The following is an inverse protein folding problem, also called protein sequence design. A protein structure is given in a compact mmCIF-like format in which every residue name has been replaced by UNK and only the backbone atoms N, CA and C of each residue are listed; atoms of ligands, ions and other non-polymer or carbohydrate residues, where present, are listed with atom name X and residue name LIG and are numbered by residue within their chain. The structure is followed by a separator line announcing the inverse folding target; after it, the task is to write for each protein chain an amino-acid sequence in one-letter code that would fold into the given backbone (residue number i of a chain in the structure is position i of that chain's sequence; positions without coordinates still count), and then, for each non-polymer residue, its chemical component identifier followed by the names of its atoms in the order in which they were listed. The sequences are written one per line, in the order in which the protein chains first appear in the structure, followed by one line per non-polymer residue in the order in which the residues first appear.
data_IF_215829819410
#
_entry.id   IF_215829819410
#
_cell.length_a   1.000
_cell.length_b   1.000
_cell.length_c   1.000
_cell.angle_alpha   90.00
_cell.angle_beta   90.00
_cell.angle_gamma   90.00
#
_symmetry.space_group_name_H-M   'P 1'
#
loop_
_entity.id
_entity.type
_entity.pdbx_description
1 polymer ?
#
# COMPACT_ATOMS: atom_id res chain seq x y z
N UNK A 1 24.39 17.98 -29.75
CA UNK A 1 25.09 17.18 -30.76
C UNK A 1 26.34 16.66 -30.27
N UNK A 2 27.25 15.20 -30.96
CA UNK A 2 28.16 15.02 -30.55
C UNK A 2 27.50 12.93 -30.39
N UNK A 3 26.82 12.56 -30.98
CA UNK A 3 27.71 11.63 -32.56
C UNK A 3 28.25 11.06 -31.89
N UNK A 4 27.61 9.29 -31.50
CA UNK A 4 28.09 7.79 -32.31
C UNK A 4 29.18 7.16 -31.44
N UNK A 5 29.03 6.06 -31.27
CA UNK A 5 30.26 4.53 -31.76
C UNK A 5 29.18 3.54 -31.24
N UNK A 6 28.56 3.01 -32.69
CA UNK A 6 27.94 1.61 -32.58
C UNK A 6 29.20 0.75 -33.09
N UNK A 7 29.30 -0.56 -32.16
CA UNK A 7 30.11 -0.97 -32.51
C UNK A 7 29.83 -2.36 -33.04
N UNK A 8 29.62 -2.94 -34.07
CA UNK A 8 28.74 -4.34 -34.46
C UNK A 8 30.16 -5.24 -34.89
N UNK A 9 30.12 -6.33 -33.88
CA UNK A 9 31.26 -7.69 -33.85
C UNK A 9 30.12 -8.75 -34.17
N UNK A 10 30.61 -8.73 -35.88
CA UNK A 10 30.31 -10.08 -36.63
C UNK A 10 31.49 -11.06 -36.11
N UNK A 11 30.64 -12.50 -35.85
CA UNK A 11 31.95 -13.56 -35.98
C UNK A 11 31.90 -14.29 -36.67
N UNK A 12 32.42 -15.66 -37.51
CA UNK A 12 32.32 -16.56 -38.35
C UNK A 12 31.92 -17.68 -37.92
N UNK A 13 31.00 -18.51 -38.45
CA UNK A 13 30.57 -20.33 -38.27
C UNK A 13 32.02 -20.69 -37.86
N UNK A 14 32.17 -21.95 -37.22
CA UNK A 14 32.49 -23.26 -37.12
C UNK A 14 31.53 -24.04 -37.18
N UNK A 15 31.26 -25.19 -38.33
CA UNK A 15 30.95 -26.07 -38.45
C UNK A 15 31.75 -27.38 -37.27
N UNK A 16 31.17 -27.85 -36.32
CA UNK A 16 31.30 -29.44 -35.67
C UNK A 16 30.46 -30.13 -35.76
N UNK A 17 30.38 -31.57 -36.58
CA UNK A 17 29.99 -32.44 -36.91
C UNK A 17 30.13 -33.30 -35.43
N UNK A 18 28.86 -33.99 -34.59
CA UNK A 18 28.95 -34.77 -33.78
C UNK A 18 27.37 -35.22 -33.63
N UNK A 19 27.62 -36.49 -34.35
CA UNK A 19 26.28 -37.33 -34.17
C UNK A 19 25.83 -37.99 -33.25
N UNK A 20 24.66 -37.72 -32.27
CA UNK A 20 24.43 -38.31 -30.91
C UNK A 20 22.99 -38.13 -30.67
N UNK A 21 22.47 -39.05 -31.21
CA UNK A 21 20.90 -39.33 -30.55
C UNK A 21 19.78 -38.44 -29.57
N UNK A 22 18.70 -37.19 -30.07
CA UNK A 22 17.95 -36.65 -29.73
C UNK A 22 16.85 -37.49 -28.58
N UNK A 23 16.81 -38.02 -27.43
CA UNK A 23 15.75 -38.10 -26.83
C UNK A 23 14.67 -37.02 -26.82
N UNK A 24 13.67 -37.27 -27.60
CA UNK A 24 12.85 -36.86 -27.30
C UNK A 24 12.31 -36.96 -26.09
N UNK A 25 12.18 -36.05 -25.26
CA UNK A 25 12.13 -36.19 -23.58
C UNK A 25 9.94 -35.37 -23.93
N UNK A 26 9.30 -35.77 -24.12
CA UNK A 26 7.91 -35.00 -24.08
C UNK A 26 7.45 -35.00 -22.62
N UNK A 27 8.04 -34.16 -22.04
CA UNK A 27 7.36 -33.55 -20.78
C UNK A 27 5.98 -33.63 -21.09
N UNK A 28 5.13 -34.55 -20.47
CA UNK A 28 3.32 -33.96 -20.83
C UNK A 28 2.71 -32.42 -20.34
N UNK A 29 3.05 -31.45 -21.46
CA UNK A 29 1.83 -30.45 -20.65
C UNK A 29 0.91 -30.55 -20.61
N UNK A 30 0.37 -30.60 -19.20
CA UNK A 30 -0.88 -30.20 -18.71
C UNK A 30 -1.70 -29.40 -20.29
N UNK A 31 -1.80 -29.30 -21.15
CA UNK A 31 -2.76 -28.73 -22.11
C UNK A 31 -4.24 -29.02 -22.17
N UNK A 32 -5.16 -28.79 -21.62
CA UNK A 32 -6.37 -28.96 -21.28
C UNK A 32 -7.08 -28.01 -21.77
N UNK A 33 -6.21 -26.59 -21.09
CA UNK A 33 -6.85 -25.43 -21.21
C UNK A 33 -7.36 -24.17 -22.36
N UNK A 34 -5.61 -24.12 -23.01
CA UNK A 34 -4.94 -23.67 -24.08
C UNK A 34 -5.37 -23.62 -25.30
N UNK A 35 -6.68 -24.42 -25.59
CA UNK A 35 -7.20 -24.70 -26.84
C UNK A 35 -8.04 -23.64 -27.48
N UNK A 36 -8.75 -22.52 -26.69
CA UNK A 36 -10.01 -21.67 -27.22
C UNK A 36 -9.49 -20.16 -26.51
N UNK A 37 -8.46 -19.82 -25.50
CA UNK A 37 -8.24 -18.63 -25.31
C UNK A 37 -6.52 -18.06 -26.24
N UNK A 38 -6.87 -17.26 -26.72
CA UNK A 38 -5.99 -16.77 -28.01
C UNK A 38 -4.63 -16.37 -27.31
N UNK A 39 -3.61 -16.25 -27.49
CA UNK A 39 -2.23 -15.99 -26.66
C UNK A 39 -1.80 -14.42 -26.25
N UNK A 40 -2.96 -13.55 -27.10
CA UNK A 40 -2.76 -12.66 -26.88
C UNK A 40 -3.71 -11.65 -25.83
N UNK A 41 -4.51 -12.58 -24.99
CA UNK A 41 -5.56 -12.46 -23.86
C UNK A 41 -3.92 -12.88 -22.65
N UNK A 42 -3.19 -13.84 -22.83
CA UNK A 42 -2.00 -13.95 -21.64
C UNK A 42 -1.00 -12.99 -21.74
N UNK A 43 -0.78 -12.35 -22.49
CA UNK A 43 0.02 -11.15 -22.79
C UNK A 43 -0.80 -9.69 -22.00
N UNK A 44 -1.69 -9.80 -22.28
CA UNK A 44 -2.76 -8.93 -21.35
C UNK A 44 -2.89 -8.58 -20.12
N UNK A 45 -2.34 -10.08 -19.67
CA UNK A 45 -1.89 -10.16 -17.63
C UNK A 45 -1.41 -9.32 -17.20
N UNK A 46 -1.21 -8.52 -16.25
CA UNK A 46 -0.05 -8.50 -15.99
C UNK A 46 0.86 -9.36 -15.37
N UNK A 47 2.29 -9.11 -15.56
CA UNK A 47 3.19 -10.22 -15.47
C UNK A 47 3.63 -10.73 -13.75
N UNK A 48 2.89 -9.75 -13.12
CA UNK A 48 2.89 -9.98 -11.40
C UNK A 48 1.38 -9.89 -10.94
N UNK A 49 1.46 -10.51 -9.88
CA UNK A 49 0.02 -10.29 -9.59
C UNK A 49 0.37 -9.12 -8.79
N UNK A 50 -0.94 -7.72 -8.74
CA UNK A 50 -0.58 -6.35 -8.05
C UNK A 50 -1.74 -6.67 -6.74
N UNK A 51 -1.39 -6.10 -5.68
CA UNK A 51 -1.78 -5.57 -4.33
C UNK A 51 -2.99 -4.73 -5.04
N UNK A 52 -3.86 -4.39 -4.40
CA UNK A 52 -5.48 -3.63 -4.10
C UNK A 52 -4.77 -2.09 -3.98
N UNK A 53 -5.26 -1.09 -3.25
CA UNK A 53 -4.88 0.10 -3.06
C UNK A 53 -4.16 0.19 -1.85
N UNK A 54 -2.89 0.29 -1.26
CA UNK A 54 -2.40 -0.05 0.40
C UNK A 54 -2.42 1.79 0.76
N UNK A 55 -2.60 1.45 1.79
CA UNK A 55 -2.69 2.61 3.00
C UNK A 55 -1.11 2.30 4.24
N UNK A 56 -0.05 3.34 3.54
CA UNK A 56 1.17 3.18 4.57
C UNK A 56 0.77 4.89 5.21
N UNK A 57 0.71 4.34 6.59
CA UNK A 57 -0.05 5.40 7.83
C UNK A 57 1.36 5.30 8.61
N UNK A 58 1.46 7.00 8.84
CA UNK A 58 2.69 7.23 9.78
C UNK A 58 1.75 7.80 11.12
N UNK A 59 2.08 7.34 12.21
CA UNK A 59 1.71 8.44 13.68
C UNK A 59 2.99 8.82 14.50
N UNK A 60 2.80 9.64 15.07
CA UNK A 60 3.70 10.74 15.89
C UNK A 60 3.18 11.56 16.47
N UNK A 61 4.34 12.16 17.27
CA UNK A 61 3.66 12.82 18.58
C UNK A 61 4.18 14.73 18.18
N UNK A 62 5.57 14.60 17.46
CA UNK A 62 6.05 15.56 16.65
C UNK A 62 5.71 15.98 14.89
N UNK A 63 5.20 16.91 14.80
CA UNK A 63 4.60 17.19 13.46
C UNK A 63 5.67 17.07 12.31
N UNK A 64 6.40 18.28 12.17
CA UNK A 64 7.41 18.44 11.35
C UNK A 64 7.99 17.14 10.61
N UNK A 65 8.35 16.46 11.67
CA UNK A 65 9.03 14.74 11.97
C UNK A 65 7.78 14.16 10.88
N UNK A 66 7.04 14.21 11.41
CA UNK A 66 5.97 13.48 10.62
C UNK A 66 5.59 13.68 8.87
N UNK A 67 5.74 15.07 8.87
CA UNK A 67 5.60 15.63 7.27
C UNK A 67 7.33 15.27 6.63
N UNK A 68 7.86 15.78 6.93
CA UNK A 68 9.09 15.02 6.54
C UNK A 68 9.36 13.81 5.81
N UNK A 69 8.75 13.23 6.91
CA UNK A 69 8.75 11.35 6.80
C UNK A 69 7.93 10.98 5.48
N UNK A 70 6.24 11.75 5.45
CA UNK A 70 5.28 11.80 4.33
C UNK A 70 6.07 12.03 2.95
N UNK A 71 7.06 13.21 2.87
CA UNK A 71 7.82 13.47 1.95
C UNK A 71 8.51 12.44 1.49
N UNK A 72 9.17 11.58 2.32
CA UNK A 72 10.18 10.68 1.54
C UNK A 72 9.48 9.34 1.87
N UNK A 73 8.31 9.39 2.19
CA UNK A 73 7.81 8.05 1.71
C UNK A 73 7.64 8.00 0.03
N UNK A 74 6.80 9.57 -0.08
CA UNK A 74 6.18 9.78 -1.13
C UNK A 74 7.43 9.88 -2.20
N UNK A 75 8.74 10.24 -2.12
CA UNK A 75 9.83 9.61 -2.69
C UNK A 75 10.24 8.77 -3.45
N UNK A 76 10.52 7.52 -2.01
CA UNK A 76 10.74 6.19 -2.11
C UNK A 76 9.84 6.06 -2.97
N UNK A 77 8.53 6.13 -3.35
CA UNK A 77 7.41 5.27 -3.83
C UNK A 77 7.41 6.09 -5.47
N UNK A 78 7.84 7.24 -5.68
CA UNK A 78 8.17 7.84 -7.02
C UNK A 78 9.31 7.53 -7.50
N UNK A 79 10.28 6.81 -7.01
CA UNK A 79 11.81 6.33 -7.67
C UNK A 79 11.65 4.91 -7.31
N UNK A 80 10.79 4.14 -7.16
CA UNK A 80 10.16 2.73 -7.44
C UNK A 80 9.20 2.48 -8.37
N UNK A 81 8.38 3.81 -9.20
CA UNK A 81 7.82 4.05 -10.25
C UNK A 81 6.21 3.04 -9.68
N UNK A 82 6.11 3.44 -8.41
CA UNK A 82 4.66 2.95 -8.17
C UNK A 82 4.01 3.90 -8.10
N UNK A 83 2.57 3.64 -8.44
CA UNK A 83 1.57 4.39 -8.78
C UNK A 83 1.00 5.24 -7.14
N UNK A 84 1.25 6.92 -7.05
CA UNK A 84 0.16 7.32 -5.72
C UNK A 84 -0.87 7.92 -5.96
N UNK A 85 -1.65 7.39 -5.18
CA UNK A 85 -3.51 7.44 -5.79
C UNK A 85 -3.63 9.25 -4.90
N UNK A 86 -3.17 9.18 -3.25
CA UNK A 86 -3.65 10.07 -2.25
C UNK A 86 -2.06 10.32 -1.49
N UNK A 87 -2.39 11.37 -0.40
CA UNK A 87 -1.45 11.81 0.08
C UNK A 87 -2.29 13.06 1.55
N UNK A 88 -2.73 12.00 2.53
CA UNK A 88 -3.54 13.06 3.73
C UNK A 88 -3.50 12.85 5.11
N UNK A 89 -4.05 13.98 5.51
CA UNK A 89 -3.91 13.94 7.03
C UNK A 89 -5.19 13.43 8.01
N UNK A 90 -4.95 12.62 9.03
CA UNK A 90 -5.91 12.52 9.37
C UNK A 90 -6.20 13.50 10.75
N UNK A 91 -7.54 14.09 11.67
CA UNK A 91 -7.15 14.50 12.45
C UNK A 91 -6.32 14.11 13.89
N UNK A 92 -5.99 15.15 14.23
CA UNK A 92 -5.57 14.85 15.41
C UNK A 92 -5.73 14.20 16.87
N UNK A 93 -5.60 13.30 17.43
CA UNK A 93 -5.56 12.79 18.46
C UNK A 93 -5.05 13.29 19.52
N UNK A 94 -5.82 13.94 20.80
CA UNK A 94 -5.71 14.77 22.01
C UNK A 94 -5.88 13.51 22.81
N UNK A 95 -4.73 13.24 23.68
CA UNK A 95 -4.47 12.61 24.68
C UNK A 95 -4.32 13.48 26.22
N UNK A 96 -5.31 13.10 27.13
CA UNK A 96 -4.95 13.54 28.44
C UNK A 96 -4.63 12.46 29.31
N UNK A 97 -2.73 12.96 29.56
CA UNK A 97 -2.68 11.46 30.37
C UNK A 97 -2.04 12.26 31.71
N UNK A 98 -2.89 11.17 32.37
CA UNK A 98 -2.97 11.84 34.29
C UNK A 98 -1.86 11.12 34.99
N UNK A 99 -1.27 11.78 35.94
CA UNK A 99 0.06 10.79 37.18
C UNK A 99 -1.01 11.27 38.20
N UNK A 100 -1.03 10.10 38.68
CA UNK A 100 -1.21 9.89 39.66
C UNK A 100 -0.37 9.79 41.23
N UNK A 101 -0.57 10.35 42.94
CA UNK A 101 0.14 10.38 43.69
C UNK A 101 0.05 8.91 43.77
N UNK A 102 1.29 8.36 44.80
CA UNK A 102 1.27 7.13 45.09
C UNK A 102 0.23 6.87 46.46
N UNK A 103 -0.35 5.47 45.76
CA UNK A 103 -1.64 5.18 46.68
C UNK A 103 -2.57 6.23 46.92
N UNK A 104 -2.63 6.68 46.08
CA UNK A 104 -3.94 8.17 46.11
C UNK A 104 -4.88 8.35 44.77
N UNK A 105 -5.80 8.57 44.54
CA UNK A 105 -6.75 9.32 43.32
C UNK A 105 -6.52 10.19 43.18
N UNK A 106 -5.66 10.94 43.85
CA UNK A 106 -5.15 12.32 43.64
C UNK A 106 -4.23 12.55 42.07
N UNK A 107 -4.94 13.58 41.34
CA UNK A 107 -3.79 13.82 40.57
C UNK A 107 -2.53 14.92 41.08
N UNK A 108 -1.35 14.29 40.52
CA UNK A 108 -0.16 14.71 40.71
C UNK A 108 0.24 15.66 39.21
N UNK A 109 0.14 15.45 38.48
CA UNK A 109 0.25 15.86 37.45
C UNK A 109 -0.35 15.18 36.13
N UNK A 110 -0.80 16.39 34.84
CA UNK A 110 -1.29 16.06 34.04
C UNK A 110 -0.76 16.81 32.41
N UNK A 111 -0.67 16.02 31.64
CA UNK A 111 0.23 15.65 30.17
C UNK A 111 -1.29 16.09 29.20
N UNK A 112 -0.77 16.73 28.29
CA UNK A 112 -1.55 16.83 26.98
C UNK A 112 -1.11 16.34 25.65
N UNK A 113 -0.94 15.14 25.48
CA UNK A 113 -0.09 14.72 24.52
C UNK A 113 -1.37 14.89 23.04
N UNK A 114 -0.56 15.06 21.82
CA UNK A 114 -1.16 14.71 20.65
C UNK A 114 -0.58 14.17 19.77
N UNK A 115 -1.44 13.10 19.06
CA UNK A 115 -0.64 12.22 18.11
C UNK A 115 -1.42 12.61 17.09
N UNK A 116 -0.34 13.08 15.95
CA UNK A 116 -0.23 13.12 14.84
C UNK A 116 -0.36 12.15 13.99
N UNK A 117 -1.12 12.25 12.64
CA UNK A 117 -1.31 10.68 11.78
C UNK A 117 -1.22 11.26 10.05
N UNK A 118 -0.73 10.55 9.24
CA UNK A 118 -0.08 10.72 7.59
C UNK A 118 -0.14 9.35 7.29
N UNK A 119 -1.03 9.66 6.01
CA UNK A 119 -1.18 8.66 5.03
C UNK A 119 -0.77 8.52 3.95
N UNK A 120 0.08 7.73 3.14
CA UNK A 120 -0.03 8.04 2.34
C UNK A 120 -0.73 6.56 1.05
N UNK A 121 -1.41 6.66 0.43
CA UNK A 121 -2.10 5.53 -0.79
C UNK A 121 -1.45 5.49 -1.91
N UNK A 122 -0.84 4.22 -2.10
CA UNK A 122 -0.10 3.75 -3.17
C UNK A 122 -1.57 2.68 -3.90
N UNK A 123 -1.24 2.56 -5.28
CA UNK A 123 -2.01 1.67 -5.93
C UNK A 123 -1.11 0.66 -6.82
N UNK A 124 -1.85 -0.30 -7.38
CA UNK A 124 -1.29 -1.42 -8.12
C UNK A 124 0.29 -1.67 -7.82
N UNK A 125 0.65 -2.17 -6.26
CA UNK A 125 1.86 -2.40 -6.18
C UNK A 125 1.98 -3.75 -6.36
N UNK A 126 2.98 -3.88 -7.12
CA UNK A 126 3.36 -5.69 -7.60
C UNK A 126 4.21 -5.80 -6.54
N UNK A 127 3.96 -7.30 -7.15
CA UNK A 127 4.56 -8.52 -5.50
C UNK A 127 5.64 -8.05 -5.42
N UNK A 128 6.45 -7.93 -6.38
CA UNK A 128 8.57 -8.05 -6.21
C UNK A 128 8.98 -6.72 -5.41
N UNK A 129 7.63 -5.92 -5.84
CA UNK A 129 8.59 -4.34 -5.56
C UNK A 129 7.82 -4.45 -3.88
N UNK A 130 6.83 -4.59 -3.24
CA UNK A 130 5.80 -4.64 -1.85
C UNK A 130 7.22 -4.71 -1.12
N UNK A 131 7.47 -6.44 -0.93
CA UNK A 131 8.84 -6.34 0.07
C UNK A 131 9.89 -5.42 0.34
N UNK A 132 10.85 -4.48 -1.26
CA UNK A 132 11.84 -3.26 -1.26
C UNK A 132 11.27 -2.11 -0.41
N UNK A 133 10.18 -2.12 -1.01
CA UNK A 133 9.59 -0.55 -0.34
C UNK A 133 8.94 -0.88 1.24
N UNK A 134 8.55 -1.84 1.87
CA UNK A 134 8.67 -2.09 3.09
C UNK A 134 10.01 -2.12 3.61
N UNK A 135 10.83 -2.72 3.21
CA UNK A 135 12.43 -2.44 4.21
C UNK A 135 12.99 -1.41 3.85
N UNK A 136 12.63 -0.67 2.49
CA UNK A 136 13.11 0.73 2.37
C UNK A 136 12.75 1.95 3.28
N UNK A 137 11.30 1.63 3.47
CA UNK A 137 10.70 2.16 4.67
C UNK A 137 11.14 2.23 6.57
N UNK A 138 11.13 0.95 6.71
CA UNK A 138 11.47 0.34 7.89
C UNK A 138 13.22 0.96 7.98
N UNK A 139 14.00 0.42 7.26
CA UNK A 139 15.54 1.00 7.61
C UNK A 139 15.74 2.73 7.51
N UNK A 140 14.58 3.38 6.83
CA UNK A 140 14.16 5.33 7.18
C UNK A 140 13.32 5.32 7.90
N UNK A 141 12.76 4.34 9.33
CA UNK A 141 12.22 4.59 10.12
C UNK A 141 12.32 5.52 11.50
N UNK A 142 12.34 7.10 10.79
CA UNK A 142 12.78 7.86 12.52
C UNK A 142 11.93 7.53 13.55
N UNK A 143 13.08 7.79 15.15
CA UNK A 143 12.25 7.80 15.95
C UNK A 143 10.98 8.26 16.75
N UNK A 144 10.51 7.52 17.31
CA UNK A 144 9.24 8.01 17.88
C UNK A 144 7.98 7.88 16.64
N UNK A 145 8.34 7.40 15.64
CA UNK A 145 7.28 6.83 14.61
C UNK A 145 6.77 6.03 14.09
N UNK A 146 5.51 5.61 14.38
CA UNK A 146 5.14 4.27 14.20
C UNK A 146 4.46 4.28 12.58
N UNK A 147 5.05 3.30 11.88
CA UNK A 147 4.46 3.10 10.47
C UNK A 147 3.44 2.22 10.88
N UNK A 148 2.40 1.83 10.22
CA UNK A 148 1.12 0.97 9.69
C UNK A 148 1.12 0.76 8.32
N UNK A 149 1.27 -0.33 7.59
CA UNK A 149 0.39 -0.64 5.64
C UNK A 149 -0.61 -1.82 6.46
N UNK A 150 -1.88 -1.12 5.96
CA UNK A 150 -3.07 -1.73 5.57
C UNK A 150 -3.16 -1.58 4.50
N UNK A 151 -4.19 -2.67 3.90
CA UNK A 151 -5.29 -2.79 3.01
C UNK A 151 -6.55 -1.19 3.00
N UNK A 152 -6.64 -0.48 1.82
CA UNK A 152 -7.54 1.26 1.72
C UNK A 152 -9.10 -0.29 1.91
N UNK A 153 -9.28 -0.03 3.40
CA UNK A 153 -11.06 -0.06 3.24
C UNK A 153 -12.08 1.43 3.36
N UNK A 154 -13.08 1.44 3.03
CA UNK A 154 -14.06 2.11 2.61
C UNK A 154 -14.47 2.70 4.05
N UNK A 155 -14.02 2.15 5.30
CA UNK A 155 -14.40 2.54 6.95
C UNK A 155 -13.24 3.57 7.03
N UNK A 156 -11.99 3.76 6.74
CA UNK A 156 -11.00 4.27 6.85
C UNK A 156 -11.13 5.24 6.34
N UNK A 157 -11.92 5.33 4.56
CA UNK A 157 -12.06 6.61 3.81
C UNK A 157 -13.19 7.41 4.84
N UNK A 158 -14.24 7.12 5.12
CA UNK A 158 -15.40 7.17 5.87
C UNK A 158 -15.10 8.43 7.15
N UNK A 159 -13.79 7.68 8.16
CA UNK A 159 -13.51 8.85 9.16
C UNK A 159 -12.82 9.61 8.80
N UNK A 160 -12.26 9.90 7.77
CA UNK A 160 -11.47 11.19 7.49
C UNK A 160 -12.64 12.08 7.41
N UNK A 161 -13.89 11.99 6.92
CA UNK A 161 -15.31 12.53 6.68
C UNK A 161 -16.10 13.14 7.91
N UNK A 162 -16.56 14.70 8.14
CA UNK A 162 -17.29 14.75 9.36
C UNK A 162 -18.72 13.72 9.28
N UNK A 163 -19.14 13.14 10.19
CA UNK A 163 -20.50 12.74 10.27
C UNK A 163 -21.87 13.46 10.23
N UNK A 164 -22.54 13.13 8.74
CA UNK A 164 -23.83 14.19 9.08
C UNK A 164 -24.38 13.30 10.10
N UNK A 165 -24.65 14.71 11.11
CA UNK A 165 -25.66 14.56 12.11
C UNK A 165 -27.32 14.64 11.85
N UNK A 166 -27.80 14.89 10.95
CA UNK A 166 -29.03 15.19 11.10
C UNK A 166 -29.94 13.89 10.30
N UNK A 167 -28.94 13.75 9.07
CA UNK A 167 -28.66 12.20 8.61
C UNK A 167 -28.54 10.80 9.75
N UNK A 168 -27.82 11.06 10.97
CA UNK A 168 -28.08 9.87 11.59
C UNK A 168 -29.42 10.01 12.95
N UNK A 169 -29.93 11.49 13.19
CA UNK A 169 -31.11 11.92 13.67
C UNK A 169 -32.04 11.01 13.22
N UNK A 170 -32.28 11.28 12.16
CA UNK A 170 -33.09 10.50 10.82
C UNK A 170 -33.31 9.42 10.85
N UNK A 171 -32.49 8.44 10.98
CA UNK A 171 -31.97 7.13 10.79
C UNK A 171 -32.17 6.95 12.18
N UNK A 172 -32.06 7.59 13.12
CA UNK A 172 -32.28 7.41 14.38
C UNK A 172 -34.14 6.97 15.11
N UNK A 173 -34.77 7.95 14.40
CA UNK A 173 -36.02 8.38 14.13
C UNK A 173 -36.72 6.94 13.89
N UNK A 174 -36.03 7.08 12.40
CA UNK A 174 -36.92 5.75 11.40
C UNK A 174 -36.68 4.68 12.46
N UNK A 175 -35.40 4.49 12.86
CA UNK A 175 -35.96 2.84 13.48
C UNK A 175 -36.68 2.80 14.54
N UNK A 176 -36.80 4.27 15.44
CA UNK A 176 -37.43 4.31 16.55
C UNK A 176 -39.34 4.03 16.26
N UNK A 177 -39.62 4.66 14.78
CA UNK A 177 -40.90 4.51 14.00
C UNK A 177 -40.84 3.33 13.80
N UNK A 178 -40.15 2.09 13.84
CA UNK A 178 -40.28 0.45 13.51
C UNK A 178 -39.57 0.59 12.32
N UNK A 179 -38.58 1.08 11.77
CA UNK A 179 -37.80 0.44 10.02
C UNK A 179 -38.77 0.48 8.58
N UNK A 180 -37.20 0.24 8.26
CA UNK A 180 -37.74 -0.42 6.84
C UNK A 180 -38.60 -1.43 7.41
N UNK A 181 -40.24 -1.94 6.68
CA UNK A 181 -40.64 -2.99 6.76
C UNK A 181 -40.00 -4.13 5.70
N UNK A 182 -39.30 -4.86 6.15
CA UNK A 182 -38.57 -5.85 5.44
C UNK A 182 -39.94 -6.49 4.47
N UNK A 183 -39.52 -6.03 3.13
CA UNK A 183 -40.39 -6.81 2.06
C UNK A 183 -39.74 -8.75 1.55
N UNK A 184 -41.08 -9.29 2.44
CA UNK A 184 -40.81 -10.93 2.54
C UNK A 184 -40.69 -11.30 0.68
#
# INVERSE_FOLDING_TARGET
MMARRLIAVLNHARAFSGTGARSFSHSAFTCTNRMYEPDYLELLKPKYPLYETLNVTIKGYDYPLLESYQRFIHNVADTMDLEIADGYAQPPQKLNVQKFKPNSSVIDSEYKLTVYERTVQVEKVQAPLYPLLLRTLQAALPEGVTLKVTEHTWEQEEARYVPDRDLKELKQQLDEMGGASKKK
#
